data_IF_826416302459
#
_entry.id   IF_826416302459
#
_cell.length_a   1.000
_cell.length_b   1.000
_cell.length_c   1.000
_cell.angle_alpha   90.00
_cell.angle_beta   90.00
_cell.angle_gamma   90.00
#
_symmetry.space_group_name_H-M   'P 1'
#
loop_
_entity.id
_entity.type
_entity.pdbx_description
1 polymer ?
#
# COMPACT_ATOMS: atom_id res chain seq x y z
N UNK A 1 -10.98 10.91 -13.15
CA UNK A 1 -10.59 9.38 -12.91
C UNK A 1 -9.73 9.58 -14.27
N UNK A 2 -8.17 9.67 -14.21
CA UNK A 2 -7.22 9.35 -15.62
C UNK A 2 -7.15 8.40 -15.52
N UNK A 3 -7.74 7.06 -16.06
CA UNK A 3 -7.67 5.85 -16.09
C UNK A 3 -6.11 5.53 -17.32
N UNK A 4 -5.11 5.33 -17.10
CA UNK A 4 -3.96 5.45 -17.94
C UNK A 4 -4.49 4.04 -18.89
N UNK A 5 -4.14 4.04 -20.24
CA UNK A 5 -4.76 2.56 -21.03
C UNK A 5 -4.16 1.09 -20.76
N UNK A 6 -4.08 1.09 -19.80
CA UNK A 6 -3.75 -0.41 -19.30
C UNK A 6 -4.86 -1.03 -19.13
N UNK A 7 -4.78 -2.41 -19.97
CA UNK A 7 -5.97 -3.38 -19.26
C UNK A 7 -5.96 -4.10 -18.09
N UNK A 8 -6.58 -3.68 -16.78
CA UNK A 8 -6.77 -4.27 -16.06
C UNK A 8 -6.82 -6.01 -16.18
N UNK A 9 -5.66 -6.29 -15.65
CA UNK A 9 -5.03 -7.77 -15.53
C UNK A 9 -5.00 -8.47 -14.66
N UNK A 10 -5.13 -9.78 -14.69
CA UNK A 10 -4.85 -10.60 -13.59
C UNK A 10 -3.37 -10.29 -12.96
N UNK A 11 -2.66 -10.56 -14.22
CA UNK A 11 -1.29 -10.41 -14.20
C UNK A 11 -0.70 -8.82 -13.22
N UNK A 12 -1.31 -7.94 -14.14
CA UNK A 12 -1.23 -6.32 -13.06
C UNK A 12 -1.72 -6.44 -11.58
N UNK A 13 -2.73 -6.87 -11.25
CA UNK A 13 -3.14 -6.77 -9.85
C UNK A 13 -2.02 -7.86 -8.92
N UNK A 14 -1.76 -9.10 -9.72
CA UNK A 14 -0.47 -9.66 -8.81
C UNK A 14 0.59 -9.36 -8.27
N UNK A 15 1.14 -8.39 -9.74
CA UNK A 15 2.27 -7.34 -9.72
C UNK A 15 2.07 -6.38 -8.19
N UNK A 16 1.25 -6.02 -8.53
CA UNK A 16 0.55 -4.72 -7.53
C UNK A 16 0.93 -5.23 -6.15
N UNK A 17 0.37 -6.52 -6.04
CA UNK A 17 -0.21 -7.53 -4.77
C UNK A 17 1.70 -7.81 -4.11
N UNK A 18 2.48 -8.13 -5.11
CA UNK A 18 3.79 -8.76 -4.91
C UNK A 18 4.98 -7.37 -4.19
N UNK A 19 4.28 -6.26 -5.45
CA UNK A 19 5.24 -4.75 -4.59
C UNK A 19 4.78 -4.50 -3.29
N UNK A 20 3.48 -4.67 -2.48
CA UNK A 20 3.36 -4.50 -1.25
C UNK A 20 2.24 -3.01 -1.60
N UNK A 21 1.91 -2.74 -2.98
CA UNK A 21 0.19 -1.72 -3.14
C UNK A 21 -0.84 -2.26 -3.21
N UNK A 22 -0.74 -3.52 -2.15
CA UNK A 22 -2.20 -3.86 -2.02
C UNK A 22 -3.67 -3.38 -1.88
N UNK A 23 -3.79 -2.30 -1.58
CA UNK A 23 -4.80 -1.72 -1.92
C UNK A 23 -5.29 -0.82 -3.48
N UNK A 24 -4.50 -0.83 -4.36
CA UNK A 24 -4.02 -0.92 -5.71
C UNK A 24 -4.61 -2.23 -6.93
N UNK A 25 -3.93 -3.29 -5.90
CA UNK A 25 -4.19 -4.84 -6.53
C UNK A 25 -5.12 -4.96 -6.17
N UNK A 26 -5.84 -4.91 -4.89
CA UNK A 26 -7.71 -4.89 -4.36
C UNK A 26 -8.55 -4.91 -5.80
N UNK A 27 -8.20 -2.94 -6.12
CA UNK A 27 -9.02 -2.12 -6.82
C UNK A 27 -8.69 -2.91 -8.17
N UNK A 28 -7.96 -3.54 -8.86
CA UNK A 28 -7.65 -4.36 -10.17
C UNK A 28 -9.04 -5.25 -9.52
N UNK A 29 -8.80 -6.33 -8.64
CA UNK A 29 -9.29 -7.46 -8.28
C UNK A 29 -10.89 -7.37 -8.29
N UNK A 30 -11.46 -6.29 -7.61
CA UNK A 30 -12.69 -5.79 -7.68
C UNK A 30 -13.23 -5.31 -9.42
N UNK A 31 -12.43 -4.68 -10.14
CA UNK A 31 -12.92 -4.56 -11.31
C UNK A 31 -12.68 -6.14 -12.26
N UNK A 32 -11.99 -6.92 -12.08
CA UNK A 32 -11.88 -8.27 -12.61
C UNK A 32 -13.32 -8.82 -12.16
N UNK A 33 -13.26 -8.96 -10.83
CA UNK A 33 -14.57 -9.51 -10.47
C UNK A 33 -15.67 -9.35 -10.62
N UNK A 34 -16.36 -8.07 -11.27
CA UNK A 34 -17.50 -7.42 -11.71
C UNK A 34 -17.70 -8.20 -12.69
N UNK A 35 -16.11 -8.02 -13.67
CA UNK A 35 -16.35 -8.43 -15.34
C UNK A 35 -16.32 -10.04 -15.65
N UNK A 36 -15.57 -10.66 -14.40
CA UNK A 36 -16.00 -12.36 -14.79
C UNK A 36 -16.14 -12.92 -13.44
N UNK A 37 -17.68 -12.93 -12.98
CA UNK A 37 -18.20 -12.97 -12.24
C UNK A 37 -18.05 -14.92 -12.02
N UNK A 38 -17.38 -15.42 -11.24
CA UNK A 38 -17.91 -16.73 -10.95
C UNK A 38 -16.02 -17.48 -11.17
N UNK A 39 -15.28 -16.18 -11.45
CA UNK A 39 -13.95 -16.62 -11.62
C UNK A 39 -13.03 -17.25 -10.29
N UNK A 40 -13.32 -18.34 -9.46
CA UNK A 40 -12.94 -18.50 -8.04
C UNK A 40 -11.53 -18.37 -7.94
N UNK A 41 -10.91 -18.45 -8.83
CA UNK A 41 -9.04 -18.30 -8.89
C UNK A 41 -8.89 -16.54 -8.50
N UNK A 42 -9.88 -15.76 -9.11
CA UNK A 42 -9.68 -14.07 -8.85
C UNK A 42 -10.00 -13.80 -7.56
N UNK A 43 -11.17 -14.67 -6.65
CA UNK A 43 -11.93 -13.92 -5.67
C UNK A 43 -10.47 -14.55 -4.44
N UNK A 44 -10.12 -15.85 -4.67
CA UNK A 44 -9.36 -16.48 -3.83
C UNK A 44 -7.85 -15.60 -3.47
N UNK A 45 -7.68 -14.92 -4.53
CA UNK A 45 -6.33 -13.93 -4.52
C UNK A 45 -6.73 -12.73 -4.10
N UNK A 46 -7.94 -12.07 -4.12
CA UNK A 46 -8.24 -10.94 -3.77
C UNK A 46 -8.53 -10.99 -2.30
N UNK A 47 -9.04 -12.37 -1.81
CA UNK A 47 -9.22 -12.72 -0.42
C UNK A 47 -7.61 -12.24 0.42
N UNK A 48 -6.87 -13.38 0.20
CA UNK A 48 -5.12 -13.04 0.48
C UNK A 48 -4.61 -11.45 0.60
N UNK A 49 -5.01 -10.87 -0.68
CA UNK A 49 -4.72 -9.32 -0.58
C UNK A 49 -5.32 -8.72 0.24
N UNK A 50 -6.56 -8.94 1.10
CA UNK A 50 -7.45 -8.35 1.85
C UNK A 50 -6.89 -8.75 3.04
N UNK A 51 -6.28 -9.53 3.28
CA UNK A 51 -5.72 -9.94 4.40
C UNK A 51 -4.36 -9.51 5.04
N UNK A 52 -3.78 -9.70 4.12
CA UNK A 52 -2.39 -8.92 3.58
C UNK A 52 -2.81 -6.77 4.19
N UNK A 53 -3.50 -6.31 3.47
CA UNK A 53 -4.29 -4.85 3.76
C UNK A 53 -4.36 -5.33 5.38
N UNK A 54 -5.25 -5.83 5.89
CA UNK A 54 -5.48 -5.39 7.48
C UNK A 54 -4.16 -5.87 8.33
N UNK A 55 -3.23 -6.43 7.79
CA UNK A 55 -2.35 -6.93 8.67
C UNK A 55 -0.71 -5.39 8.83
N UNK A 56 -0.97 -5.21 7.35
CA UNK A 56 -0.08 -3.95 7.45
C UNK A 56 -0.59 -2.71 8.06
N UNK A 57 -2.02 -2.46 7.73
CA UNK A 57 -2.22 -1.31 8.99
C UNK A 57 -2.22 -1.32 10.33
N UNK A 58 -2.13 -2.71 11.16
CA UNK A 58 -1.85 -3.23 12.69
C UNK A 58 -1.11 -2.72 13.31
N UNK A 59 -0.06 -3.10 11.83
CA UNK A 59 1.72 -3.33 12.22
C UNK A 59 2.37 -1.51 12.52
N UNK A 60 2.19 -1.11 11.36
CA UNK A 60 3.30 -0.08 10.56
C UNK A 60 2.91 1.31 11.10
N UNK A 61 1.40 1.59 11.55
CA UNK A 61 1.27 3.05 11.65
C UNK A 61 1.82 3.83 12.74
N UNK A 62 2.23 2.94 14.36
CA UNK A 62 2.94 3.59 15.64
C UNK A 62 4.39 3.53 14.95
N UNK A 63 4.97 2.66 14.34
CA UNK A 63 6.10 2.56 14.46
C UNK A 63 7.20 3.36 13.57
N UNK A 64 6.47 3.47 12.55
CA UNK A 64 7.05 4.66 11.45
C UNK A 64 7.38 5.83 12.10
N UNK A 65 6.08 6.29 12.45
CA UNK A 65 5.86 7.49 13.17
C UNK A 65 7.09 7.89 14.14
N UNK A 66 6.98 6.66 14.94
CA UNK A 66 7.94 6.77 15.57
C UNK A 66 9.91 7.28 15.12
N UNK A 67 10.15 6.33 14.36
CA UNK A 67 11.05 6.59 13.22
C UNK A 67 11.34 8.05 12.99
N UNK A 68 10.57 8.23 12.36
CA UNK A 68 10.63 9.53 11.81
C UNK A 68 10.44 11.06 12.52
N UNK A 69 9.84 10.66 13.93
CA UNK A 69 10.56 11.81 14.67
C UNK A 69 11.42 12.01 15.23
N UNK A 70 12.33 10.97 15.89
CA UNK A 70 13.73 10.97 16.04
C UNK A 70 14.37 11.75 15.33
N UNK A 71 14.64 11.53 13.82
CA UNK A 71 14.98 11.71 12.68
C UNK A 71 14.91 13.27 12.62
N UNK A 72 12.98 13.76 12.85
CA UNK A 72 13.14 15.33 12.97
C UNK A 72 13.55 15.85 14.23
N UNK A 73 13.47 15.28 15.46
CA UNK A 73 14.01 16.02 16.84
C UNK A 73 15.37 15.97 16.53
N UNK A 74 16.61 15.28 16.09
CA UNK A 74 17.80 15.33 15.68
C UNK A 74 17.84 16.66 14.83
N UNK A 75 17.36 17.13 13.71
CA UNK A 75 17.05 18.08 12.89
C UNK A 75 16.99 19.37 13.22
N UNK A 76 16.24 19.27 14.53
CA UNK A 76 15.62 20.55 15.10
C UNK A 76 16.81 20.84 16.37
N UNK A 77 17.68 19.69 17.02
CA UNK A 77 18.32 20.02 17.68
C UNK A 77 19.47 20.64 17.00
N UNK A 78 20.24 20.46 15.90
CA UNK A 78 21.37 20.49 14.73
C UNK A 78 21.09 22.16 15.06
N UNK A 79 19.79 22.54 14.63
CA UNK A 79 19.31 23.78 13.97
C UNK A 79 19.45 25.02 15.32
N UNK A 80 19.05 24.47 16.70
CA UNK A 80 19.38 25.08 17.91
C UNK A 80 20.95 25.42 18.25
N UNK A 81 21.77 24.21 18.26
CA UNK A 81 23.34 24.42 18.00
C UNK A 81 23.99 25.55 16.88
N UNK A 82 23.37 25.23 16.05
CA UNK A 82 24.24 25.71 14.69
C UNK A 82 23.94 27.33 14.51
N UNK A 83 22.47 27.62 15.20
CA UNK A 83 22.33 29.04 15.40
C UNK A 83 22.64 29.32 16.93
N UNK A 84 23.76 29.62 17.53
CA UNK A 84 24.18 30.55 18.92
C UNK A 84 23.70 31.88 18.28
N UNK A 85 22.65 31.98 18.72
CA UNK A 85 21.98 34.46 19.12
C UNK A 85 22.70 34.19 20.36
#
# INVERSE_FOLDING_TARGET
MNNPSYPYTRTLAKLYADQGYHDKAFEVYQYLMQKFPGRKDIADECSEVKTKMQQVKTTNEPKLTLLFQEWLDLLTKYKQVRSPR
#
